data_IF_585365084347
#
_entry.id   IF_585365084347
#
_cell.length_a   1.000
_cell.length_b   1.000
_cell.length_c   1.000
_cell.angle_alpha   90.00
_cell.angle_beta   90.00
_cell.angle_gamma   90.00
#
_symmetry.space_group_name_H-M   'P 1'
#
loop_
_entity.id
_entity.type
_entity.pdbx_description
1 polymer ?
#
# COMPACT_ATOMS: atom_id res chain seq x y z
N UNK A 1 13.28 7.06 -14.55
CA UNK A 1 13.13 8.40 -13.68
C UNK A 1 13.16 7.61 -12.17
N UNK A 2 13.98 7.23 -11.39
CA UNK A 2 14.04 6.71 -10.20
C UNK A 2 13.98 8.29 -9.07
N UNK A 3 12.19 8.46 -8.65
CA UNK A 3 11.63 9.54 -7.73
C UNK A 3 12.42 9.67 -7.02
N UNK A 4 13.63 9.92 -6.14
CA UNK A 4 14.77 9.87 -5.06
C UNK A 4 13.35 10.62 -4.06
N UNK A 5 13.06 9.35 -3.31
CA UNK A 5 12.32 9.56 -2.31
C UNK A 5 12.81 9.79 -1.23
N UNK A 6 13.58 11.05 -1.33
CA UNK A 6 14.02 11.55 -0.02
C UNK A 6 13.85 11.48 1.01
N UNK A 7 14.87 10.37 1.95
CA UNK A 7 14.74 10.04 3.23
C UNK A 7 14.44 11.00 4.61
N UNK A 8 14.68 11.79 4.80
CA UNK A 8 14.33 13.06 4.84
C UNK A 8 12.64 13.30 5.06
N UNK A 9 12.33 13.03 4.38
CA UNK A 9 10.97 13.30 4.14
C UNK A 9 10.01 12.58 5.08
N UNK A 10 10.22 10.94 4.85
CA UNK A 10 10.05 9.46 5.29
C UNK A 10 10.02 9.92 6.64
N UNK A 11 11.29 10.32 7.13
CA UNK A 11 11.48 10.44 8.48
C UNK A 11 10.65 11.58 9.10
N UNK A 12 10.21 12.50 9.07
CA UNK A 12 9.36 13.60 9.19
C UNK A 12 7.95 13.03 9.12
N UNK A 13 7.39 12.41 8.09
CA UNK A 13 6.25 11.86 8.29
C UNK A 13 5.87 10.90 9.32
N UNK A 14 6.66 9.93 9.98
CA UNK A 14 6.09 8.83 11.02
C UNK A 14 6.38 9.84 12.43
N UNK A 15 6.93 10.53 12.50
CA UNK A 15 6.68 11.29 13.62
C UNK A 15 5.49 12.47 14.11
N UNK A 16 4.87 12.68 12.28
CA UNK A 16 4.08 13.99 13.27
C UNK A 16 2.14 13.28 12.53
N UNK A 17 1.73 13.51 13.65
CA UNK A 17 0.47 12.77 13.67
C UNK A 17 0.05 14.43 13.66
N UNK A 18 -0.80 15.33 12.68
CA UNK A 18 -1.53 15.94 12.21
C UNK A 18 -0.82 16.85 11.88
N UNK A 19 0.38 17.24 11.83
CA UNK A 19 0.71 18.65 11.03
C UNK A 19 -0.23 18.84 9.70
N UNK A 20 -1.77 19.59 10.17
CA UNK A 20 -2.03 20.50 8.57
C UNK A 20 -1.34 20.47 7.38
N UNK A 21 -0.17 19.77 7.04
CA UNK A 21 0.86 20.72 5.61
C UNK A 21 -0.20 20.93 4.79
N UNK A 22 -0.17 22.72 4.58
CA UNK A 22 -0.84 22.89 3.23
C UNK A 22 -0.46 22.19 1.78
N UNK A 23 -1.51 21.83 1.44
CA UNK A 23 -0.92 20.38 -0.14
C UNK A 23 -2.41 19.99 -0.90
N UNK A 24 -2.20 20.27 -2.19
CA UNK A 24 -3.60 19.36 -2.54
C UNK A 24 -3.74 17.98 -2.05
N UNK A 25 -4.48 17.98 -0.99
CA UNK A 25 -5.34 16.55 -0.44
C UNK A 25 -5.50 16.05 -1.87
N UNK A 26 -4.70 15.19 -2.35
CA UNK A 26 -4.74 14.07 -3.44
C UNK A 26 -5.33 13.48 -2.66
N UNK A 27 -6.27 12.48 -3.27
CA UNK A 27 -6.45 11.08 -2.80
C UNK A 27 -5.73 9.90 -2.99
N UNK A 28 -5.33 9.59 -1.93
CA UNK A 28 -4.32 8.59 -1.46
C UNK A 28 -5.15 7.21 -2.00
N UNK A 29 -3.93 6.76 -3.33
CA UNK A 29 -4.14 5.61 -3.95
C UNK A 29 -2.97 4.47 -2.95
N UNK A 30 -3.54 3.30 -2.22
CA UNK A 30 -2.25 2.50 -1.90
C UNK A 30 -2.30 1.53 -2.69
N UNK A 31 -1.56 0.18 -2.57
CA UNK A 31 -1.50 -1.08 -3.18
C UNK A 31 -0.82 -2.24 -2.17
N UNK A 32 -1.68 -3.23 -2.53
CA UNK A 32 -1.30 -4.32 -1.30
C UNK A 32 -1.24 -5.61 -2.31
N UNK A 33 -0.19 -6.75 -2.01
CA UNK A 33 0.27 -7.25 -3.08
C UNK A 33 0.93 -8.32 -1.80
N UNK A 34 1.34 -9.60 -2.32
CA UNK A 34 2.25 -10.60 -1.95
C UNK A 34 4.04 -11.00 -2.32
N UNK A 35 4.37 -10.77 -1.49
CA UNK A 35 5.91 -11.27 -2.29
C UNK A 35 6.93 -12.75 -1.80
N UNK A 36 6.89 -13.49 -3.48
CA UNK A 36 6.75 -14.75 -2.94
C UNK A 36 8.17 -14.86 -4.12
N UNK A 37 8.94 -15.47 -3.86
CA UNK A 37 10.07 -16.02 -4.38
C UNK A 37 10.64 -15.25 -5.63
N UNK A 38 10.88 -13.91 -4.93
CA UNK A 38 10.99 -12.53 -5.87
C UNK A 38 10.39 -12.18 -6.78
N UNK A 39 9.18 -12.54 -6.54
CA UNK A 39 8.08 -12.10 -7.89
C UNK A 39 6.78 -11.66 -6.91
N UNK A 40 6.73 -10.14 -6.70
CA UNK A 40 5.47 -9.47 -6.57
C UNK A 40 4.07 -10.37 -7.10
N UNK A 41 3.35 -10.70 -6.57
CA UNK A 41 2.11 -11.53 -6.85
C UNK A 41 0.60 -10.52 -6.08
N UNK A 42 -0.21 -11.33 -6.80
CA UNK A 42 -1.53 -10.96 -6.41
C UNK A 42 -1.88 -9.30 -5.91
N UNK A 43 -1.59 -8.18 -6.59
CA UNK A 43 -1.52 -7.34 -6.54
C UNK A 43 -3.20 -6.65 -6.46
N UNK A 44 -3.62 -5.48 -5.56
CA UNK A 44 -4.91 -4.69 -5.42
C UNK A 44 -4.44 -3.58 -4.85
N UNK A 45 -5.03 -2.44 -5.84
CA UNK A 45 -5.30 -1.24 -5.78
C UNK A 45 -6.31 -0.75 -4.77
N UNK A 46 -6.32 0.47 -3.59
CA UNK A 46 -7.42 0.51 -3.11
C UNK A 46 -7.06 2.08 -2.71
N UNK A 47 -8.54 2.60 -2.17
CA UNK A 47 -8.27 4.27 -2.14
C UNK A 47 -7.85 3.91 -0.36
N UNK A 48 -7.22 5.38 0.18
CA UNK A 48 -7.74 5.01 2.14
C UNK A 48 -6.21 4.24 2.44
N UNK A 49 -6.39 4.10 3.88
CA UNK A 49 -5.60 3.15 4.35
C UNK A 49 -6.02 1.56 4.20
N UNK A 50 -4.82 0.47 4.40
CA UNK A 50 -5.31 -0.57 4.40
C UNK A 50 -5.86 -0.88 5.93
N UNK A 51 -7.16 -1.23 5.89
CA UNK A 51 -8.30 -2.02 6.93
C UNK A 51 -8.18 -3.21 7.16
N UNK A 52 -8.84 -3.94 7.91
CA UNK A 52 -9.49 -5.07 7.63
C UNK A 52 -10.41 -5.97 6.89
N UNK A 53 -10.94 -4.78 6.06
CA UNK A 53 -12.08 -5.09 5.13
C UNK A 53 -11.45 -5.61 3.98
N UNK A 54 -10.29 -3.92 3.17
CA UNK A 54 -9.19 -4.26 2.44
C UNK A 54 -8.32 -5.39 2.69
N UNK A 55 -7.71 -5.33 3.40
CA UNK A 55 -7.06 -7.04 4.01
C UNK A 55 -7.79 -8.28 3.59
N UNK A 56 -9.27 -8.65 3.94
CA UNK A 56 -9.76 -9.70 4.20
C UNK A 56 -10.09 -10.28 2.81
N UNK A 57 -10.89 -9.02 2.00
CA UNK A 57 -11.40 -8.50 0.85
C UNK A 57 -10.23 -8.99 -0.42
N UNK A 58 -9.28 -8.42 -0.03
CA UNK A 58 -7.62 -8.66 -1.23
C UNK A 58 -6.96 -10.71 -0.40
N UNK A 59 -6.92 -10.90 0.78
CA UNK A 59 -7.16 -12.46 1.05
C UNK A 59 -7.87 -13.19 0.08
N UNK A 60 -9.31 -13.21 0.69
CA UNK A 60 -10.11 -14.02 -0.21
C UNK A 60 -10.12 -14.14 -1.22
N UNK A 61 -10.23 -12.91 -2.17
CA UNK A 61 -10.84 -13.04 -3.83
C UNK A 61 -9.64 -13.01 -4.61
N UNK A 62 -8.31 -12.69 -3.97
CA UNK A 62 -6.99 -12.38 -5.20
C UNK A 62 -5.82 -13.79 -4.50
N UNK A 63 -5.52 -13.64 -3.50
CA UNK A 63 -4.78 -14.11 -2.50
C UNK A 63 -4.46 -15.62 -3.01
N UNK A 64 -5.79 -16.04 -2.21
CA UNK A 64 -6.14 -17.37 -1.62
C UNK A 64 -6.60 -18.16 -3.01
N UNK A 65 -7.14 -17.77 -3.87
CA UNK A 65 -7.42 -18.39 -5.06
C UNK A 65 -5.72 -18.42 -5.92
N UNK A 66 -4.88 -17.68 -6.08
CA UNK A 66 -3.82 -17.88 -6.68
C UNK A 66 -3.06 -18.46 -6.02
N UNK A 67 -2.89 -18.49 -4.79
CA UNK A 67 -2.15 -19.97 -3.98
C UNK A 67 -3.05 -20.99 -4.29
N UNK A 68 -4.10 -21.17 -4.40
CA UNK A 68 -4.75 -22.75 -4.79
C UNK A 68 -4.06 -23.11 -6.27
N UNK A 69 -4.02 -22.37 -6.95
CA UNK A 69 -3.44 -22.85 -8.35
C UNK A 69 -1.63 -23.14 -8.39
N UNK A 70 -1.20 -22.75 -7.66
CA UNK A 70 -0.13 -23.16 -7.43
C UNK A 70 0.56 -24.44 -7.20
#
# INVERSE_FOLDING_TARGET
>A
MIIEIDNKLYREYSTRREANIPGKKRQKISMIGNWIGRRFVASMTFIGGCDKEVFNTWLEQILLPLLAQL
#
